data_IF_563629389993
#
_entry.id   IF_563629389993
#
_cell.length_a   1.000
_cell.length_b   1.000
_cell.length_c   1.000
_cell.angle_alpha   90.00
_cell.angle_beta   90.00
_cell.angle_gamma   90.00
#
_symmetry.space_group_name_H-M   'P 1'
#
loop_
_entity.id
_entity.type
_entity.pdbx_description
1 polymer ?
#
# COMPACT_ATOMS: atom_id res chain seq x y z
N UNK A 1 25.06 16.83 11.75
CA UNK A 1 25.08 15.02 11.80
C UNK A 1 24.09 14.70 11.09
N UNK A 2 24.73 14.53 9.94
CA UNK A 2 24.08 14.15 8.81
C UNK A 2 24.37 12.51 8.26
N UNK A 3 23.24 11.86 9.21
CA UNK A 3 22.99 10.11 8.92
C UNK A 3 23.08 10.07 7.49
N UNK A 4 23.80 9.08 7.11
CA UNK A 4 23.89 8.96 5.06
C UNK A 4 22.74 8.27 5.08
N UNK A 5 21.67 8.30 4.44
CA UNK A 5 20.70 7.62 3.37
C UNK A 5 21.49 7.57 2.67
N UNK A 6 22.68 6.75 2.56
CA UNK A 6 23.15 5.54 1.49
C UNK A 6 21.65 5.31 0.50
N UNK A 7 21.75 5.60 -0.80
CA UNK A 7 20.93 4.75 -1.04
C UNK A 7 21.62 3.65 -1.77
N UNK A 8 21.16 2.29 -0.90
CA UNK A 8 21.80 1.20 -1.53
C UNK A 8 21.00 0.71 -2.81
N UNK A 9 22.03 1.23 -3.51
CA UNK A 9 21.80 1.08 -4.91
C UNK A 9 22.81 0.30 -5.41
N UNK A 10 22.65 -0.96 -4.89
CA UNK A 10 23.45 -2.22 -6.13
C UNK A 10 22.32 -2.10 -6.56
N UNK A 11 22.36 -1.53 -7.78
CA UNK A 11 21.67 -1.73 -8.94
C UNK A 11 22.41 -2.18 -9.74
N UNK A 12 22.39 -4.04 -9.59
CA UNK A 12 22.40 -4.97 -10.57
C UNK A 12 22.22 -4.72 -12.14
N UNK A 13 23.02 -3.87 -12.80
CA UNK A 13 23.37 -3.53 -14.20
C UNK A 13 22.28 -4.98 -15.02
N UNK A 14 20.91 -5.21 -15.19
CA UNK A 14 20.24 -6.00 -15.78
C UNK A 14 19.38 -5.73 -16.27
N UNK A 15 19.43 -6.28 -17.85
CA UNK A 15 18.80 -5.75 -19.19
C UNK A 15 17.31 -5.25 -19.24
N UNK A 16 17.18 -4.12 -19.97
CA UNK A 16 15.94 -3.64 -21.17
C UNK A 16 15.16 -3.84 -19.62
N UNK A 17 14.01 -5.07 -19.81
CA UNK A 17 12.83 -5.51 -19.47
C UNK A 17 12.54 -5.04 -17.55
N UNK A 18 13.60 -6.00 -16.98
CA UNK A 18 13.09 -5.90 -15.51
C UNK A 18 13.61 -4.37 -15.25
N UNK A 19 14.76 -3.68 -15.54
CA UNK A 19 14.95 -2.15 -15.07
C UNK A 19 13.47 -1.37 -15.27
N UNK A 20 13.38 -1.72 -16.60
CA UNK A 20 11.67 -0.50 -17.14
C UNK A 20 10.57 -0.90 -16.03
N UNK A 21 10.40 -2.47 -15.83
CA UNK A 21 9.51 -2.33 -14.90
C UNK A 21 9.52 -2.11 -13.23
N UNK A 22 11.03 -2.09 -12.44
CA UNK A 22 11.50 -1.68 -12.03
C UNK A 22 11.04 -0.36 -11.36
N UNK A 23 11.45 0.83 -12.61
CA UNK A 23 11.30 1.60 -12.70
C UNK A 23 9.86 2.11 -12.64
N UNK A 24 8.91 1.98 -13.62
CA UNK A 24 7.68 2.12 -13.80
C UNK A 24 7.10 2.20 -12.48
N UNK A 25 7.22 0.81 -11.72
CA UNK A 25 6.54 0.95 -10.02
C UNK A 25 7.29 1.58 -9.35
N UNK A 26 8.38 1.68 -9.26
CA UNK A 26 8.99 2.91 -8.69
C UNK A 26 8.54 4.01 -9.03
N UNK A 27 7.92 4.74 -10.08
CA UNK A 27 7.36 5.98 -10.45
C UNK A 27 6.13 5.71 -9.83
N UNK A 28 5.06 4.79 -9.97
CA UNK A 28 3.67 4.38 -10.03
C UNK A 28 3.99 4.52 -7.82
N UNK A 29 4.72 3.92 -7.19
CA UNK A 29 4.92 3.82 -5.57
C UNK A 29 4.79 5.66 -5.18
N UNK A 30 6.07 6.10 -6.23
CA UNK A 30 6.10 7.63 -5.62
C UNK A 30 4.89 8.67 -5.70
N UNK A 31 4.01 8.39 -7.23
CA UNK A 31 3.12 9.30 -7.20
C UNK A 31 1.57 8.77 -6.13
N UNK A 32 1.95 7.50 -5.56
CA UNK A 32 0.91 6.93 -5.02
C UNK A 32 1.10 6.98 -3.49
N UNK A 33 2.27 7.59 -2.98
CA UNK A 33 2.73 7.77 -1.92
C UNK A 33 2.14 9.19 -1.27
N UNK A 34 2.69 9.80 -2.62
CA UNK A 34 2.05 11.52 -2.70
C UNK A 34 0.57 11.66 -2.49
N UNK A 35 -0.41 10.92 -3.31
CA UNK A 35 -1.50 10.74 -3.21
C UNK A 35 -1.94 10.66 -2.03
N UNK A 36 -1.53 9.77 -1.37
CA UNK A 36 -1.73 9.21 -0.05
C UNK A 36 -1.73 9.92 1.08
N UNK A 37 -0.48 10.71 1.04
CA UNK A 37 0.02 11.91 2.40
C UNK A 37 -0.93 13.07 2.07
N UNK A 38 -1.71 13.36 0.76
CA UNK A 38 -3.11 14.01 0.37
C UNK A 38 -4.21 13.79 1.09
N UNK A 39 -4.02 12.28 0.89
CA UNK A 39 -5.49 12.15 2.02
C UNK A 39 -5.56 12.08 2.73
N UNK A 40 -4.21 11.88 3.79
CA UNK A 40 -4.09 11.81 5.07
C UNK A 40 -4.26 12.83 5.81
N UNK A 41 -3.65 14.11 4.78
CA UNK A 41 -3.65 15.44 5.67
C UNK A 41 -5.15 15.89 5.29
N UNK A 42 -5.97 15.49 3.73
CA UNK A 42 -7.63 15.94 3.89
C UNK A 42 -8.41 15.26 5.06
N UNK A 43 -8.10 13.99 4.96
CA UNK A 43 -8.86 13.44 6.47
C UNK A 43 -8.76 13.91 7.45
N UNK A 44 -7.35 14.28 7.95
CA UNK A 44 -7.04 15.31 9.59
C UNK A 44 -7.83 16.63 9.33
N UNK A 45 -8.03 17.18 8.16
CA UNK A 45 -8.60 18.64 8.38
C UNK A 45 -9.66 18.43 8.29
N UNK A 46 -10.34 17.30 7.20
CA UNK A 46 -11.97 17.00 7.68
C UNK A 46 -12.36 17.04 9.27
N UNK A 47 -11.60 16.02 9.64
CA UNK A 47 -12.24 15.68 11.25
C UNK A 47 -11.81 16.37 12.51
N UNK A 48 -11.31 17.23 11.42
CA UNK A 48 -10.48 18.74 12.71
C UNK A 48 -11.55 19.93 12.22
N UNK A 49 -12.35 19.91 11.47
CA UNK A 49 -13.50 20.44 10.77
C UNK A 49 -14.48 19.90 11.50
N UNK A 50 -15.04 18.77 11.53
CA UNK A 50 -16.18 18.13 11.60
C UNK A 50 -15.98 18.61 13.59
N UNK A 51 -15.02 18.25 13.91
CA UNK A 51 -15.15 18.80 15.64
C UNK A 51 -14.93 20.32 15.69
N UNK A 52 -14.94 20.80 15.07
CA UNK A 52 -15.15 22.56 15.36
C UNK A 52 -16.74 22.95 14.78
N UNK A 53 -16.94 22.14 14.25
CA UNK A 53 -18.41 22.63 13.61
C UNK A 53 -19.10 22.32 14.87
N UNK A 54 -19.33 21.14 15.15
CA UNK A 54 -19.74 20.70 16.20
C UNK A 54 -19.68 21.35 17.34
N UNK A 55 -18.54 21.41 18.22
CA UNK A 55 -18.39 22.53 19.08
C UNK A 55 -19.47 24.11 19.67
N UNK A 56 -18.97 24.86 17.86
CA UNK A 56 -19.43 25.67 17.77
C UNK A 56 -20.59 26.10 16.66
N UNK A 57 -20.80 25.21 16.09
CA UNK A 57 -21.87 25.54 15.42
C UNK A 57 -23.33 24.52 15.62
N UNK A 58 -23.09 23.64 16.53
CA UNK A 58 -23.92 22.53 16.99
C UNK A 58 -24.36 21.70 16.53
N UNK A 59 -23.88 21.95 14.51
CA UNK A 59 -24.60 21.03 13.57
C UNK A 59 -23.58 20.01 13.41
N UNK A 60 -24.18 18.48 13.25
CA UNK A 60 -23.61 17.68 12.84
C UNK A 60 -24.21 17.15 11.76
N UNK A 61 -22.80 17.09 11.16
CA UNK A 61 -23.30 16.96 8.98
C UNK A 61 -22.27 15.89 8.82
N UNK A 62 -22.95 14.67 7.98
CA UNK A 62 -22.56 13.13 8.57
C UNK A 62 -21.86 12.99 6.97
N UNK A 63 -21.67 13.86 6.68
CA UNK A 63 -20.50 13.76 5.27
C UNK A 63 -19.04 13.86 5.84
N UNK A 64 -18.94 14.48 6.91
CA UNK A 64 -17.52 14.08 7.13
C UNK A 64 -16.73 12.91 7.45
N UNK A 65 -17.44 12.17 8.17
CA UNK A 65 -17.01 10.85 8.71
C UNK A 65 -16.79 10.34 7.57
N UNK A 66 -17.54 9.94 6.63
CA UNK A 66 -17.57 9.32 5.83
C UNK A 66 -16.11 9.63 4.74
N UNK A 67 -16.20 10.97 4.72
CA UNK A 67 -15.32 11.80 3.82
C UNK A 67 -13.92 11.21 4.49
N UNK A 68 -13.82 11.04 5.43
CA UNK A 68 -12.23 11.06 5.91
C UNK A 68 -12.29 9.60 6.13
N UNK A 69 -13.10 8.77 6.24
CA UNK A 69 -12.89 7.13 6.10
C UNK A 69 -12.70 6.78 4.58
N UNK A 70 -13.15 7.43 3.42
CA UNK A 70 -13.16 7.37 2.20
C UNK A 70 -11.52 7.61 2.03
N UNK A 71 -10.82 8.86 2.39
CA UNK A 71 -10.17 9.78 2.49
C UNK A 71 -8.47 8.64 3.13
N UNK A 72 -8.94 8.23 4.10
CA UNK A 72 -7.99 7.06 5.19
C UNK A 72 -7.67 5.20 4.47
N UNK A 73 -9.35 4.69 3.65
CA UNK A 73 -8.83 3.46 2.96
C UNK A 73 -8.23 3.77 2.22
N UNK A 74 -8.41 5.65 0.80
CA UNK A 74 -7.13 5.20 -0.14
C UNK A 74 -5.95 5.62 0.30
N UNK A 75 -5.76 6.31 1.58
CA UNK A 75 -4.23 6.58 2.10
C UNK A 75 -3.57 5.27 2.30
N UNK A 76 -4.13 4.04 3.14
CA UNK A 76 -4.03 3.30 3.66
C UNK A 76 -3.20 2.09 2.73
N UNK A 77 -4.24 1.66 1.52
CA UNK A 77 -3.98 1.02 0.69
C UNK A 77 -3.47 1.26 -1.05
N UNK A 78 -3.50 2.54 -0.94
CA UNK A 78 -2.44 2.64 -2.38
C UNK A 78 -0.80 3.47 -1.42
N UNK A 79 -0.64 3.23 -0.43
CA UNK A 79 0.72 3.78 0.45
C UNK A 79 1.89 2.29 0.38
N UNK A 80 0.95 1.14 0.90
CA UNK A 80 0.89 0.21 1.26
C UNK A 80 1.90 -0.79 0.00
N UNK A 81 1.98 -0.28 -1.06
CA UNK A 81 2.99 -1.00 -2.08
C UNK A 81 4.05 -0.32 -2.12
N UNK A 82 4.35 1.03 -1.73
CA UNK A 82 5.52 1.87 -1.34
C UNK A 82 6.45 1.70 -0.15
N UNK A 83 5.49 1.65 0.71
CA UNK A 83 5.75 0.99 2.48
C UNK A 83 6.32 -0.41 1.96
N UNK A 84 5.47 -1.44 1.29
CA UNK A 84 6.24 -2.51 1.52
C UNK A 84 7.41 -2.72 0.42
N UNK A 85 7.42 -1.47 -0.22
CA UNK A 85 9.47 -1.98 -1.65
C UNK A 85 10.47 -1.37 -0.34
N UNK A 86 10.11 -0.27 0.69
CA UNK A 86 11.21 -0.17 1.19
C UNK A 86 11.47 -0.87 2.22
N UNK A 87 10.88 -2.16 2.03
CA UNK A 87 11.26 -4.02 3.56
C UNK A 87 11.28 -3.35 4.80
N UNK A 88 10.48 -2.65 5.59
CA UNK A 88 10.62 -1.76 6.56
C UNK A 88 9.95 -3.18 7.66
N UNK A 89 10.37 -4.52 7.31
CA UNK A 89 9.88 -5.08 8.69
C UNK A 89 10.98 -5.63 9.38
N UNK A 90 10.84 -4.54 10.83
CA UNK A 90 12.20 -4.32 11.74
C UNK A 90 11.92 -5.25 12.90
N UNK A 91 10.61 -5.79 12.90
CA UNK A 91 10.54 -7.42 13.53
C UNK A 91 10.84 -8.50 13.22
N UNK A 92 11.06 -8.80 11.67
CA UNK A 92 11.83 -9.65 10.87
C UNK A 92 13.34 -9.64 10.97
N UNK A 93 13.82 -8.41 10.84
CA UNK A 93 15.51 -7.95 11.06
C UNK A 93 16.12 -8.44 12.27
N UNK A 94 15.22 -7.90 13.58
CA UNK A 94 15.26 -8.37 14.98
C UNK A 94 15.98 -9.60 15.06
N UNK A 95 15.05 -10.57 14.59
CA UNK A 95 15.18 -12.23 14.55
C UNK A 95 16.31 -13.10 13.49
N UNK A 96 16.34 -12.06 12.37
CA UNK A 96 17.32 -12.19 11.48
C UNK A 96 18.63 -12.30 12.14
N UNK A 97 19.34 -11.47 13.20
CA UNK A 97 20.72 -11.42 13.77
C UNK A 97 20.52 -12.49 14.51
N UNK A 98 19.80 -13.46 14.80
CA UNK A 98 19.70 -14.46 15.82
C UNK A 98 20.43 -15.93 15.15
N UNK A 99 19.26 -16.09 13.79
CA UNK A 99 19.48 -17.18 13.06
C UNK A 99 20.65 -17.59 11.54
N UNK A 100 20.88 -18.72 11.91
CA UNK A 100 21.76 -18.69 10.47
C UNK A 100 21.18 -18.27 9.39
N UNK A 101 22.19 -18.00 8.12
CA UNK A 101 21.86 -17.29 7.03
C UNK A 101 20.85 -17.74 5.96
N UNK A 102 21.00 -19.15 5.70
CA UNK A 102 20.13 -20.00 4.91
C UNK A 102 18.63 -20.18 5.76
N UNK A 103 18.38 -19.90 6.99
CA UNK A 103 17.19 -20.33 7.79
C UNK A 103 16.46 -18.81 7.49
N UNK A 104 17.37 -17.68 7.36
CA UNK A 104 16.61 -16.46 7.01
C UNK A 104 16.69 -16.14 5.43
N UNK A 105 16.86 -16.63 4.75
CA UNK A 105 16.59 -16.18 3.41
C UNK A 105 15.55 -17.82 3.14
N UNK A 106 15.12 -18.41 3.56
CA UNK A 106 14.06 -19.82 3.63
C UNK A 106 12.87 -18.72 4.37
N UNK A 107 13.05 -18.09 5.57
CA UNK A 107 12.03 -17.86 6.48
C UNK A 107 11.57 -16.50 5.22
N UNK A 108 11.97 -15.51 5.03
CA UNK A 108 11.59 -14.53 4.18
C UNK A 108 10.69 -15.30 2.97
N UNK A 109 11.49 -15.55 1.80
CA UNK A 109 10.89 -16.37 0.88
C UNK A 109 9.70 -16.74 1.38
N UNK A 110 9.20 -17.62 2.24
CA UNK A 110 7.72 -18.10 2.85
C UNK A 110 7.06 -17.15 3.06
N UNK A 111 7.68 -15.93 4.38
CA UNK A 111 6.88 -15.03 4.23
C UNK A 111 6.56 -14.13 2.92
N UNK A 112 7.29 -13.86 2.41
CA UNK A 112 7.19 -12.80 1.08
C UNK A 112 5.51 -14.01 0.35
N UNK A 113 6.09 -15.11 -0.48
CA UNK A 113 5.41 -16.44 -0.91
C UNK A 113 3.77 -15.96 -0.53
N UNK A 114 3.37 -16.18 1.36
CA UNK A 114 2.09 -16.23 1.64
C UNK A 114 2.04 -14.28 1.63
N UNK A 115 2.58 -14.44 1.90
CA UNK A 115 2.09 -12.57 1.50
C UNK A 115 1.42 -12.14 0.39
N UNK A 116 2.66 -12.54 -0.97
CA UNK A 116 1.60 -12.57 -2.30
C UNK A 116 0.15 -13.26 -1.96
N UNK A 117 0.14 -14.45 -1.72
CA UNK A 117 -0.82 -15.37 -2.27
C UNK A 117 -1.83 -14.79 -1.59
N UNK A 118 -1.80 -14.07 -0.13
CA UNK A 118 -3.04 -13.74 0.27
C UNK A 118 -3.34 -12.66 -0.12
N UNK A 119 -2.31 -11.43 -0.66
CA UNK A 119 -2.79 -10.17 -1.38
C UNK A 119 -3.13 -10.09 -2.61
N UNK A 120 -2.97 -11.09 -3.40
CA UNK A 120 -3.53 -11.68 -4.67
C UNK A 120 -4.64 -11.91 -4.50
N UNK A 121 -5.08 -13.24 -3.37
CA UNK A 121 -6.33 -13.66 -3.50
C UNK A 121 -7.18 -12.35 -2.83
N UNK A 122 -6.91 -11.48 -2.08
CA UNK A 122 -7.23 -9.92 -1.64
C UNK A 122 -7.88 -9.24 -2.59
N UNK A 123 -6.83 -8.93 -3.72
CA UNK A 123 -7.31 -8.14 -4.56
C UNK A 123 -8.11 -8.67 -5.62
N UNK A 124 -8.52 -10.31 -5.69
CA UNK A 124 -9.70 -10.22 -6.68
C UNK A 124 -10.59 -10.12 -5.23
N UNK A 125 -11.07 -10.33 -4.26
CA UNK A 125 -12.03 -10.38 -3.51
C UNK A 125 -12.51 -8.62 -3.78
N UNK A 126 -11.27 -7.87 -3.32
CA UNK A 126 -12.16 -6.54 -3.37
C UNK A 126 -12.45 -5.74 -4.91
N UNK A 127 -11.68 -6.60 -6.03
CA UNK A 127 -12.12 -6.00 -7.50
C UNK A 127 -13.89 -7.01 -7.43
N UNK A 128 -14.21 -8.14 -6.74
CA UNK A 128 -15.42 -8.32 -6.68
C UNK A 128 -16.41 -7.63 -6.06
N UNK A 129 -16.05 -6.87 -4.77
CA UNK A 129 -17.04 -6.31 -3.99
C UNK A 129 -16.96 -4.76 -4.71
N UNK A 130 -15.94 -4.37 -5.49
CA UNK A 130 -16.06 -2.93 -5.86
C UNK A 130 -17.36 -3.20 -7.46
N UNK A 131 -17.19 -4.11 -7.89
CA UNK A 131 -17.92 -4.38 -9.35
C UNK A 131 -19.31 -4.66 -8.42
N UNK A 132 -19.84 -5.46 -7.79
CA UNK A 132 -20.93 -5.55 -6.52
C UNK A 132 -21.44 -4.31 -6.41
N UNK A 133 -20.68 -3.36 -5.63
CA UNK A 133 -20.93 -2.19 -5.18
C UNK A 133 -21.32 -0.90 -6.16
N UNK A 134 -20.70 -1.00 -7.52
CA UNK A 134 -21.33 -0.70 -8.70
C UNK A 134 -22.21 -1.03 -9.52
N UNK A 135 -22.53 -2.12 -9.60
CA UNK A 135 -23.69 -3.08 -10.24
C UNK A 135 -24.90 -2.49 -9.54
N UNK A 136 -24.51 -2.75 -8.02
CA UNK A 136 -26.39 -2.66 -6.56
C UNK A 136 -26.20 -1.31 -6.45
N UNK A 137 -25.13 -0.02 -7.21
CA UNK A 137 -25.53 1.21 -6.62
C UNK A 137 -25.53 1.08 -5.18
N UNK A 138 -24.57 0.29 -4.31
CA UNK A 138 -24.55 0.42 -2.55
C UNK A 138 -24.07 1.80 -2.41
N UNK A 139 -24.82 2.48 -1.37
CA UNK A 139 -24.54 3.59 -0.84
C UNK A 139 -24.43 3.27 0.78
N UNK A 140 -23.38 3.64 1.38
CA UNK A 140 -23.26 3.93 2.72
C UNK A 140 -24.79 4.14 3.68
N UNK A 141 -24.22 3.73 4.97
CA UNK A 141 -26.13 3.83 5.52
C UNK A 141 -26.61 4.49 6.13
N UNK A 142 -25.87 6.24 5.87
CA UNK A 142 -26.17 7.67 6.43
C UNK A 142 -26.85 8.39 5.29
N UNK A 143 -27.12 9.76 5.86
CA UNK A 143 -28.11 10.66 5.58
C UNK A 143 -27.45 11.16 4.33
N UNK A 144 -25.92 11.31 3.88
CA UNK A 144 -25.23 11.32 3.18
C UNK A 144 -25.20 10.39 1.77
N UNK A 145 -25.54 9.49 1.93
CA UNK A 145 -25.48 8.05 1.20
C UNK A 145 -24.40 7.95 0.01
N UNK A 146 -22.93 8.12 -0.17
CA UNK A 146 -22.07 8.35 -0.67
C UNK A 146 -21.91 6.94 -1.50
N UNK A 147 -21.94 6.74 -2.43
CA UNK A 147 -21.34 5.59 -3.44
C UNK A 147 -20.28 4.72 -2.56
N UNK A 148 -20.37 3.55 -2.64
CA UNK A 148 -19.35 2.77 -1.86
C UNK A 148 -17.95 1.90 -2.83
N UNK A 149 -18.40 2.45 -4.96
CA UNK A 149 -17.82 1.77 -5.55
C UNK A 149 -16.30 2.76 -4.97
N UNK A 150 -16.27 3.60 -4.59
CA UNK A 150 -15.43 4.87 -4.32
C UNK A 150 -14.02 3.79 -3.52
N UNK A 151 -14.88 4.19 -2.01
CA UNK A 151 -13.75 3.11 -1.13
C UNK A 151 -13.08 1.85 -1.87
N UNK A 152 -13.84 0.96 -2.68
CA UNK A 152 -13.61 -0.38 -2.64
C UNK A 152 -13.04 -0.03 -4.06
N UNK A 153 -12.92 0.90 -5.02
CA UNK A 153 -11.99 0.98 -5.85
C UNK A 153 -10.44 1.18 -5.86
N UNK A 154 -10.52 2.06 -4.32
CA UNK A 154 -9.03 2.54 -4.03
C UNK A 154 -8.90 1.37 -3.21
N UNK A 155 -9.01 0.37 -2.48
CA UNK A 155 -8.58 -0.80 -2.32
C UNK A 155 -8.46 -1.64 -3.07
N UNK A 156 -8.85 -1.54 -3.92
CA UNK A 156 -8.62 -2.81 -4.84
C UNK A 156 -7.21 -2.54 -6.03
N UNK A 157 -7.46 -1.32 -6.15
CA UNK A 157 -6.36 -0.55 -6.98
C UNK A 157 -4.92 -0.65 -6.23
N UNK A 158 -4.72 -0.28 -4.88
CA UNK A 158 -3.63 -0.39 -4.40
C UNK A 158 -3.10 -1.51 -3.15
N UNK A 159 -4.35 -2.70 -3.28
CA UNK A 159 -3.95 -4.24 -2.93
C UNK A 159 -3.28 -4.92 -4.13
N UNK A 160 -3.91 -4.32 -5.39
CA UNK A 160 -3.26 -4.95 -6.50
C UNK A 160 -1.91 -4.47 -6.95
N UNK A 161 -1.84 -3.50 -6.49
CA UNK A 161 -0.26 -2.82 -6.58
C UNK A 161 0.53 -3.15 -5.88
N UNK A 162 0.12 -3.71 -4.43
CA UNK A 162 1.06 -4.07 -3.16
C UNK A 162 1.17 -5.82 -3.91
N UNK A 163 0.62 -6.48 -4.07
CA UNK A 163 0.61 -7.75 -4.59
C UNK A 163 1.48 -7.67 -6.00
N UNK A 164 1.13 -7.04 -6.84
CA UNK A 164 2.50 -6.98 -7.56
C UNK A 164 4.12 -6.43 -7.37
N UNK A 165 4.02 -5.47 -6.49
CA UNK A 165 5.17 -5.22 -5.83
C UNK A 165 5.85 -6.47 -4.88
N UNK A 166 5.02 -6.91 -4.33
CA UNK A 166 5.29 -8.59 -3.57
C UNK A 166 6.14 -9.50 -4.18
N UNK A 167 5.09 -9.94 -5.83
CA UNK A 167 5.69 -10.58 -6.40
C UNK A 167 7.09 -10.38 -7.44
N UNK A 168 6.79 -9.04 -7.40
CA UNK A 168 8.47 -8.72 -8.20
C UNK A 168 9.88 -8.68 -7.35
N UNK A 169 9.20 -8.50 -5.81
CA UNK A 169 10.66 -9.11 -4.78
C UNK A 169 11.01 -10.02 -4.55
N UNK A 170 9.69 -11.14 -4.51
CA UNK A 170 9.75 -12.39 -4.63
C UNK A 170 10.88 -12.80 -5.96
N UNK A 171 10.26 -12.44 -7.19
CA UNK A 171 10.27 -12.98 -8.10
C UNK A 171 12.32 -12.59 -8.66
N UNK A 172 13.18 -11.58 -7.56
CA UNK A 172 13.96 -10.54 -7.69
C UNK A 172 15.25 -11.51 -6.68
N UNK A 173 15.17 -12.10 -5.77
CA UNK A 173 15.14 -12.77 -4.44
C UNK A 173 15.58 -14.40 -5.13
N UNK A 174 14.55 -15.01 -6.17
CA UNK A 174 14.84 -16.22 -6.71
C UNK A 174 16.28 -16.27 -7.72
N UNK A 175 16.30 -15.04 -8.88
CA UNK A 175 16.86 -15.18 -9.52
C UNK A 175 18.74 -14.83 -8.83
N UNK A 176 19.26 -15.91 -9.33
CA UNK A 176 21.01 -15.57 -8.72
C UNK A 176 21.26 -14.53 -9.08
N UNK A 177 21.98 -13.75 -7.82
CA UNK A 177 22.77 -12.50 -8.25
C UNK A 177 24.17 -13.15 -8.34
N UNK A 178 24.25 -13.06 -9.85
CA UNK A 178 25.85 -13.66 -10.42
C UNK A 178 26.68 -12.63 -9.82
N UNK A 179 27.06 -12.92 -8.41
CA UNK A 179 28.55 -12.18 -7.50
C UNK A 179 29.54 -12.49 -8.97
N UNK A 180 29.60 -11.21 -9.46
CA UNK A 180 30.70 -11.85 -10.39
C UNK A 180 32.06 -11.68 -9.30
N UNK A 181 32.91 -12.86 -9.96
CA UNK A 181 34.24 -12.47 -9.03
C UNK A 181 35.27 -11.92 -9.21
#
# INVERSE_FOLDING_TARGET
MSHGLNPVSSQAKNTGAWAWLSCVIGAINRWVMHLGMLALLAAALILTYSVFSRYFFRASSDWQDEAAIFCLVGATFLCGASVQSCRGHIGIEALAGVLPAWVNRARLLVIDICSATFCTFFAWKSWTLWHEAWAEGQTTSSSWAPPLWIPYFLMAAGITLLALQIVLQVAAQIRPVRIAK
#
